data_IF_343426242153
#
_entry.id   IF_343426242153
#
_cell.length_a   1.000
_cell.length_b   1.000
_cell.length_c   1.000
_cell.angle_alpha   90.00
_cell.angle_beta   90.00
_cell.angle_gamma   90.00
#
_symmetry.space_group_name_H-M   'P 1'
#
loop_
_entity.id
_entity.type
_entity.pdbx_description
1 polymer ?
#
# COMPACT_ATOMS: atom_id res chain seq x y z
N UNK A 1 6.36 19.85 -2.92
CA UNK A 1 5.59 20.32 -2.07
C UNK A 1 6.01 19.53 -0.72
N UNK A 2 5.98 20.05 0.05
CA UNK A 2 6.69 19.32 1.42
C UNK A 2 5.29 18.57 2.07
N UNK A 3 5.11 17.06 2.33
CA UNK A 3 4.30 16.59 2.92
C UNK A 3 3.81 17.14 3.82
N UNK A 4 2.42 17.46 4.00
CA UNK A 4 2.17 18.11 5.80
C UNK A 4 3.07 17.70 6.67
N UNK A 5 2.73 17.88 7.93
CA UNK A 5 3.12 17.38 9.12
C UNK A 5 1.97 16.30 9.50
N UNK A 6 2.72 14.92 9.16
CA UNK A 6 1.44 13.84 9.57
C UNK A 6 1.23 13.95 11.54
N UNK A 7 0.01 14.18 11.27
CA UNK A 7 -0.99 14.13 12.93
C UNK A 7 -1.19 12.67 12.79
N UNK A 8 -0.24 11.86 14.24
CA UNK A 8 -0.47 11.00 14.60
C UNK A 8 -1.91 10.68 15.76
N UNK A 9 -3.19 10.62 14.85
CA UNK A 9 -4.45 10.59 15.33
C UNK A 9 -4.85 9.11 15.67
N UNK A 10 -4.17 7.77 15.48
CA UNK A 10 -4.78 6.49 15.30
C UNK A 10 -3.09 6.28 15.62
N UNK A 11 -3.33 5.13 16.88
CA UNK A 11 -2.46 4.12 16.68
C UNK A 11 -1.56 3.66 15.72
N UNK A 12 -0.54 3.88 15.54
CA UNK A 12 0.26 3.08 14.09
C UNK A 12 0.46 1.65 14.13
N UNK A 13 0.33 0.79 13.32
CA UNK A 13 0.82 -0.44 13.23
C UNK A 13 1.30 -0.76 11.79
N UNK A 14 3.00 -1.13 12.07
CA UNK A 14 4.26 -1.38 10.49
C UNK A 14 3.20 -2.96 10.50
N UNK A 15 3.09 -3.06 9.34
CA UNK A 15 2.41 -4.52 8.44
C UNK A 15 3.21 -4.91 6.93
N UNK A 16 3.21 -6.04 6.79
CA UNK A 16 3.73 -6.50 5.88
C UNK A 16 2.78 -7.32 5.00
N UNK A 17 3.01 -7.28 3.32
CA UNK A 17 2.18 -8.66 2.62
C UNK A 17 3.24 -9.54 2.01
N UNK A 18 3.80 -10.86 2.89
CA UNK A 18 4.79 -11.98 2.45
C UNK A 18 3.53 -13.05 1.85
N UNK A 19 4.42 -14.05 1.10
CA UNK A 19 4.10 -14.97 0.43
C UNK A 19 4.29 -15.63 -0.82
N UNK A 20 4.46 -16.86 -1.44
CA UNK A 20 4.91 -17.32 -2.26
C UNK A 20 4.68 -16.66 -3.76
N UNK A 21 5.78 -16.37 -5.03
CA UNK A 21 5.59 -15.46 -6.35
C UNK A 21 3.97 -16.47 -6.73
N UNK A 22 3.50 -15.40 -7.05
CA UNK A 22 2.14 -15.36 -7.93
C UNK A 22 0.77 -15.64 -6.60
N UNK A 23 1.14 -15.65 -5.54
CA UNK A 23 0.48 -15.47 -4.55
C UNK A 23 -0.95 -14.09 -4.11
N UNK A 24 -0.64 -13.21 -5.31
CA UNK A 24 -1.43 -11.64 -5.42
C UNK A 24 -1.38 -10.72 -4.44
N UNK A 25 0.22 -10.80 -3.87
CA UNK A 25 0.34 -9.67 -2.77
C UNK A 25 0.17 -8.57 -3.24
N UNK A 26 0.44 -8.11 -4.15
CA UNK A 26 0.21 -7.00 -4.92
C UNK A 26 -0.98 -6.44 -5.34
N UNK A 27 -1.77 -7.66 -5.54
CA UNK A 27 -3.18 -7.22 -5.75
C UNK A 27 -3.91 -6.68 -4.33
N UNK A 28 -3.67 -7.41 -3.75
CA UNK A 28 -3.91 -7.27 -2.64
C UNK A 28 -3.42 -6.34 -2.10
N UNK A 29 -2.50 -5.73 -1.63
CA UNK A 29 -1.84 -4.55 -1.02
C UNK A 29 -2.97 -3.18 -1.89
N UNK A 30 -2.89 -3.57 -3.18
CA UNK A 30 -3.86 -2.44 -3.89
C UNK A 30 -5.04 -1.83 -3.49
N UNK A 31 -6.04 -3.31 -3.76
CA UNK A 31 -7.66 -3.44 -2.67
C UNK A 31 -7.22 -2.71 -2.03
N UNK A 32 -6.78 -2.97 -0.72
CA UNK A 32 -6.43 -2.48 0.64
C UNK A 32 -6.65 -0.98 0.60
N UNK A 33 -5.37 -0.34 -0.48
CA UNK A 33 -5.82 1.01 -0.40
C UNK A 33 -6.86 1.44 -0.79
N UNK A 34 -7.21 1.22 -1.99
CA UNK A 34 -8.58 0.96 -2.29
C UNK A 34 -9.67 1.82 -1.68
N UNK A 35 -9.89 -0.16 -1.12
CA UNK A 35 -11.38 0.28 0.23
C UNK A 35 -10.99 1.00 1.48
N UNK A 36 -9.97 1.16 1.48
CA UNK A 36 -9.27 2.36 2.81
C UNK A 36 -9.84 3.27 2.29
N UNK A 37 -9.72 3.83 0.84
CA UNK A 37 -9.49 5.26 0.40
C UNK A 37 -10.98 5.58 0.29
N UNK A 38 -11.60 4.38 -0.14
CA UNK A 38 -13.46 4.96 -0.69
C UNK A 38 -13.80 4.53 0.97
N UNK A 39 -13.83 4.20 1.94
CA UNK A 39 -14.43 3.99 3.27
C UNK A 39 -14.31 4.90 4.19
N UNK A 40 -12.81 5.44 4.22
CA UNK A 40 -12.22 6.28 5.17
C UNK A 40 -11.81 7.53 4.70
N UNK A 41 -11.15 7.35 3.81
CA UNK A 41 -10.45 8.43 2.80
C UNK A 41 -8.83 7.94 2.94
N UNK A 42 -7.86 8.51 2.46
CA UNK A 42 -6.50 8.55 1.98
C UNK A 42 -6.25 8.33 0.72
N UNK A 43 -5.39 7.78 0.37
CA UNK A 43 -4.38 7.76 -0.97
C UNK A 43 -4.67 6.29 -1.50
N UNK A 44 -5.56 5.67 -2.55
CA UNK A 44 -5.14 5.06 -3.41
C UNK A 44 -4.04 4.37 -3.82
N UNK A 45 -3.61 3.73 -3.94
CA UNK A 45 -2.23 3.08 -4.89
C UNK A 45 -2.43 1.77 -5.69
N UNK A 46 -2.48 2.56 -7.23
CA UNK A 46 -2.43 1.39 -7.73
C UNK A 46 -1.18 0.27 -7.95
N UNK A 47 -2.03 -0.86 -8.99
CA UNK A 47 -0.85 -2.25 -9.47
C UNK A 47 0.13 -1.48 -9.32
N UNK A 48 0.14 -1.04 -10.89
CA UNK A 48 1.21 -0.29 -11.77
C UNK A 48 2.10 0.93 -10.27
N UNK A 49 1.39 1.55 -9.96
CA UNK A 49 2.29 2.22 -8.50
C UNK A 49 3.00 1.34 -7.79
N UNK A 50 2.38 0.32 -7.07
CA UNK A 50 3.25 -0.27 -6.46
C UNK A 50 4.38 -0.77 -6.86
N UNK A 51 4.13 -1.76 -8.19
CA UNK A 51 4.83 -2.11 -9.16
C UNK A 51 5.83 -1.37 -10.01
N UNK A 52 6.05 -0.55 -9.39
CA UNK A 52 6.42 0.73 -10.36
C UNK A 52 7.63 0.60 -10.88
N UNK A 53 8.37 -0.23 -10.84
CA UNK A 53 9.76 -0.42 -11.36
C UNK A 53 10.06 -0.64 -12.83
N UNK A 54 10.37 -0.24 -13.40
CA UNK A 54 10.19 -0.79 -15.18
C UNK A 54 10.28 -2.10 -15.29
N UNK A 55 11.53 -2.91 -14.25
CA UNK A 55 11.82 -4.31 -14.35
C UNK A 55 11.06 -5.26 -13.74
N UNK A 56 9.90 -4.22 -12.83
CA UNK A 56 8.93 -5.91 -12.32
C UNK A 56 7.60 -5.31 -13.12
N UNK A 57 7.36 -4.47 -13.75
CA UNK A 57 6.27 -4.29 -15.05
C UNK A 57 6.60 -5.40 -16.21
N UNK A 58 8.04 -5.32 -16.51
CA UNK A 58 8.58 -6.49 -17.33
C UNK A 58 8.42 -8.10 -17.41
N UNK A 59 8.78 -7.97 -15.72
CA UNK A 59 8.58 -9.53 -15.19
C UNK A 59 7.41 -10.09 -14.51
N UNK A 60 6.61 -9.16 -14.54
CA UNK A 60 5.16 -9.31 -13.47
C UNK A 60 5.58 -9.93 -11.92
N UNK A 61 6.61 -9.41 -11.31
CA UNK A 61 7.27 -9.63 -9.72
C UNK A 61 7.56 -8.49 -9.18
N UNK A 62 6.81 -8.33 -8.26
CA UNK A 62 7.61 -7.12 -7.15
C UNK A 62 9.20 -7.80 -6.53
N UNK A 63 9.62 -6.71 -7.27
CA UNK A 63 11.52 -6.69 -6.73
C UNK A 63 11.88 -5.97 -5.77
N UNK A 64 11.29 -4.54 -5.56
CA UNK A 64 11.70 -3.53 -4.76
C UNK A 64 10.26 -3.71 -3.55
N UNK A 65 10.53 -3.37 -2.04
CA UNK A 65 9.50 -3.33 -1.37
C UNK A 65 8.88 -2.07 -1.41
N UNK A 66 7.48 -2.00 -1.51
CA UNK A 66 6.32 -0.73 -1.93
C UNK A 66 6.37 -0.52 -0.25
N UNK A 67 6.46 0.67 -0.02
CA UNK A 67 5.57 1.47 1.25
C UNK A 67 4.32 2.10 0.61
N UNK A 68 3.16 1.43 1.71
CA UNK A 68 2.35 2.08 1.25
C UNK A 68 0.84 2.17 2.71
N UNK A 69 0.51 3.30 2.70
CA UNK A 69 -0.53 3.45 4.22
C UNK A 69 -1.63 3.31 3.86
N UNK A 70 -2.41 2.91 4.34
CA UNK A 70 -3.72 2.93 4.79
C UNK A 70 -4.33 2.93 5.81
N UNK A 71 -6.09 3.09 6.28
CA UNK A 71 -6.08 2.74 7.63
C UNK A 71 -7.62 2.75 7.81
N UNK A 72 -7.97 1.95 9.31
CA UNK A 72 -9.44 1.62 9.73
C UNK A 72 -9.76 2.99 10.74
N UNK A 73 -10.88 2.40 11.27
CA UNK A 73 -11.54 3.39 11.92
C UNK A 73 -10.65 3.81 13.51
N UNK A 74 -9.75 2.88 13.92
CA UNK A 74 -9.36 2.44 14.77
C UNK A 74 -7.79 2.58 14.87
N UNK A 75 -7.05 2.57 13.64
CA UNK A 75 -5.51 2.99 13.28
C UNK A 75 -5.11 3.06 12.42
N UNK A 76 -3.63 3.39 12.32
CA UNK A 76 -3.26 3.49 10.83
C UNK A 76 -2.04 2.11 10.54
N UNK A 77 -2.02 2.05 9.55
CA UNK A 77 -1.43 1.31 8.97
C UNK A 77 0.00 1.39 7.99
N UNK A 78 0.99 0.74 7.99
CA UNK A 78 2.23 1.76 7.10
C UNK A 78 3.01 0.34 6.61
#
# INVERSE_FOLDING_TARGET
>A
MAKGKFERTKPHVNVGTIGHVDHGKTTLTAALTKIGAERFGGEFKAYDAIDAAPEEKARGITISTAHVEYESPTRHYA
#
